data_IF_200537208185
#
_entry.id   IF_200537208185
#
_cell.length_a   1.000
_cell.length_b   1.000
_cell.length_c   1.000
_cell.angle_alpha   90.00
_cell.angle_beta   90.00
_cell.angle_gamma   90.00
#
_symmetry.space_group_name_H-M   'P 1'
#
loop_
_entity.id
_entity.type
_entity.pdbx_description
1 polymer ?
#
# COMPACT_ATOMS: atom_id res chain seq x y z
N UNK A 1 -14.73 34.08 7.64
CA UNK A 1 -15.08 32.98 6.80
C UNK A 1 -14.48 31.70 6.52
N UNK A 2 -15.09 30.50 6.82
CA UNK A 2 -14.29 29.13 7.43
C UNK A 2 -14.62 28.77 5.89
N UNK A 3 -13.44 28.44 5.38
CA UNK A 3 -13.14 27.65 4.34
C UNK A 3 -14.19 26.49 4.29
N UNK A 4 -15.13 26.11 3.06
CA UNK A 4 -15.65 24.90 3.21
C UNK A 4 -14.63 23.22 3.46
N UNK A 5 -15.42 22.99 4.33
CA UNK A 5 -14.23 21.47 5.03
C UNK A 5 -14.08 20.73 3.74
N UNK A 6 -13.01 20.36 3.24
CA UNK A 6 -12.59 19.63 2.35
C UNK A 6 -13.11 17.82 2.58
N UNK A 7 -13.86 17.47 1.09
CA UNK A 7 -14.26 16.02 1.09
C UNK A 7 -13.35 15.22 0.37
N UNK A 8 -12.66 14.21 0.78
CA UNK A 8 -11.96 13.30 -0.16
C UNK A 8 -12.49 12.13 -0.92
N UNK A 9 -13.33 11.93 -0.97
CA UNK A 9 -14.19 11.36 -1.65
C UNK A 9 -14.75 11.63 -3.47
N UNK A 10 -14.75 13.27 -3.21
CA UNK A 10 -15.00 14.10 -4.13
C UNK A 10 -14.11 13.93 -4.98
N UNK A 11 -12.83 13.18 -4.62
CA UNK A 11 -12.17 13.00 -5.80
C UNK A 11 -11.26 11.96 -6.48
N UNK A 12 -12.86 10.73 -5.98
CA UNK A 12 -12.42 9.76 -6.37
C UNK A 12 -13.34 9.20 -7.27
N UNK A 13 -12.85 8.30 -8.25
CA UNK A 13 -14.31 7.75 -9.61
C UNK A 13 -14.77 6.12 -9.25
N UNK A 14 -14.38 6.05 -7.94
CA UNK A 14 -14.85 4.62 -7.18
C UNK A 14 -14.91 4.57 -5.99
N UNK A 15 -15.49 4.34 -4.78
CA UNK A 15 -14.92 3.83 -3.50
C UNK A 15 -14.34 2.61 -3.47
N UNK A 16 -12.96 2.60 -3.10
CA UNK A 16 -12.16 1.96 -2.09
C UNK A 16 -11.74 0.33 -3.83
N UNK A 17 -12.21 -0.71 -3.52
CA UNK A 17 -11.65 -1.89 -4.02
C UNK A 17 -12.53 -1.62 -5.69
N UNK A 18 -13.50 -0.89 -5.60
CA UNK A 18 -14.08 -0.15 -6.99
C UNK A 18 -13.20 0.15 -8.30
N UNK A 19 -12.11 0.23 -7.57
CA UNK A 19 -11.16 0.65 -8.70
C UNK A 19 -10.50 -0.01 -9.18
N UNK A 20 -9.91 -1.35 -8.48
CA UNK A 20 -9.50 -2.83 -8.89
C UNK A 20 -9.28 -2.71 -10.27
N UNK A 21 -8.45 -2.98 -10.99
CA UNK A 21 -8.75 -3.93 -12.09
C UNK A 21 -9.35 -6.06 -12.13
N UNK A 22 -10.27 -5.17 -12.91
CA UNK A 22 -10.87 -6.69 -13.05
C UNK A 22 -10.19 -7.83 -13.21
N UNK A 23 -10.27 -9.35 -13.11
CA UNK A 23 -9.57 -9.96 -13.11
C UNK A 23 -8.92 -10.37 -14.49
N UNK A 24 -9.96 -10.39 -14.94
CA UNK A 24 -10.07 -10.98 -16.40
C UNK A 24 -9.16 -10.18 -17.17
N UNK A 25 -9.21 -8.11 -16.95
CA UNK A 25 -8.57 -7.58 -17.70
C UNK A 25 -7.07 -7.56 -16.80
N UNK A 26 -6.57 -8.36 -15.91
CA UNK A 26 -5.16 -8.18 -14.68
C UNK A 26 -4.68 -9.23 -15.48
N UNK A 27 -5.22 -10.53 -15.65
CA UNK A 27 -4.68 -11.88 -16.07
C UNK A 27 -3.92 -11.61 -17.63
N UNK A 28 -4.46 -10.93 -18.41
CA UNK A 28 -4.32 -10.36 -19.65
C UNK A 28 -3.44 -9.54 -19.82
N UNK A 29 -3.27 -8.50 -18.62
CA UNK A 29 -2.26 -7.58 -18.50
C UNK A 29 -0.96 -8.32 -18.07
N UNK A 30 -0.66 -9.33 -17.20
CA UNK A 30 0.34 -10.36 -16.42
C UNK A 30 0.72 -11.41 -17.44
N UNK A 31 0.00 -11.61 -18.80
CA UNK A 31 0.24 -12.94 -19.27
C UNK A 31 1.26 -12.35 -20.36
N UNK A 32 2.16 -13.02 -20.44
CA UNK A 32 3.36 -12.61 -21.25
C UNK A 32 4.15 -14.21 -22.25
N UNK A 33 4.17 -13.95 -23.11
CA UNK A 33 4.98 -14.93 -23.91
C UNK A 33 6.46 -14.90 -23.70
N UNK A 34 6.97 -14.18 -22.81
CA UNK A 34 8.64 -14.24 -22.52
C UNK A 34 9.22 -15.18 -21.49
N UNK A 35 10.04 -15.63 -21.64
CA UNK A 35 10.69 -17.09 -20.97
C UNK A 35 10.26 -16.42 -19.61
N UNK A 36 9.84 -17.08 -18.57
CA UNK A 36 9.64 -16.80 -17.02
C UNK A 36 11.11 -17.25 -16.69
N UNK A 37 11.29 -15.71 -15.72
CA UNK A 37 12.44 -15.72 -14.79
C UNK A 37 12.02 -16.75 -13.48
N UNK A 38 12.17 -17.78 -13.20
CA UNK A 38 12.41 -18.71 -12.20
C UNK A 38 13.32 -18.83 -11.03
N UNK A 39 12.98 -17.96 -10.10
CA UNK A 39 14.15 -18.00 -8.61
C UNK A 39 13.84 -18.86 -7.85
N UNK A 40 13.99 -19.81 -7.64
CA UNK A 40 13.91 -20.60 -6.54
C UNK A 40 13.41 -20.19 -4.98
N UNK A 41 14.07 -19.10 -5.04
CA UNK A 41 14.16 -18.39 -3.25
C UNK A 41 12.65 -17.56 -3.35
N UNK A 42 12.38 -17.54 -4.13
CA UNK A 42 10.76 -16.87 -4.10
C UNK A 42 9.99 -17.79 -3.73
N UNK A 43 9.55 -18.38 -3.12
CA UNK A 43 8.23 -19.11 -2.58
C UNK A 43 6.88 -18.87 -2.96
N UNK A 44 6.76 -17.45 -3.04
CA UNK A 44 5.02 -16.93 -3.24
C UNK A 44 5.08 -15.86 -4.24
N UNK A 45 4.53 -15.58 -5.10
CA UNK A 45 4.65 -14.96 -6.04
C UNK A 45 3.56 -14.76 -7.30
N UNK A 46 3.44 -13.64 -7.98
CA UNK A 46 2.60 -13.60 -9.30
C UNK A 46 2.02 -14.89 -9.38
N UNK A 47 2.55 -16.28 -9.54
CA UNK A 47 2.23 -17.35 -10.12
C UNK A 47 0.44 -18.11 -9.42
N UNK A 48 0.35 -17.42 -7.96
CA UNK A 48 -0.04 -17.77 -6.65
C UNK A 48 -1.45 -16.87 -6.72
N UNK A 49 -1.66 -16.06 -7.34
CA UNK A 49 -2.90 -15.10 -6.97
C UNK A 49 -2.94 -14.14 -5.71
N UNK A 50 -1.30 -14.30 -4.86
CA UNK A 50 -1.41 -13.84 -3.21
C UNK A 50 -1.25 -12.65 -3.56
N UNK A 51 -2.14 -12.07 -2.30
CA UNK A 51 -1.77 -10.33 -2.03
C UNK A 51 -0.72 -9.97 -1.47
N UNK A 52 0.31 -10.75 -1.28
CA UNK A 52 2.22 -10.73 -1.02
C UNK A 52 2.79 -11.88 -1.48
N UNK A 53 4.28 -10.93 -2.02
CA UNK A 53 5.17 -11.68 -2.40
C UNK A 53 5.87 -12.64 -1.37
N UNK A 54 6.58 -13.63 -1.10
CA UNK A 54 7.44 -14.42 -0.12
C UNK A 54 8.56 -14.70 -0.48
N UNK A 55 9.41 -14.18 0.08
CA UNK A 55 11.28 -14.15 -0.70
C UNK A 55 11.90 -15.14 0.28
N UNK A 56 12.75 -16.25 0.23
CA UNK A 56 13.61 -16.87 1.31
C UNK A 56 15.20 -15.90 0.77
N UNK A 57 15.62 -15.77 2.44
CA UNK A 57 16.81 -15.22 2.51
C UNK A 57 17.54 -16.16 3.09
N UNK A 58 17.48 -17.33 3.46
CA UNK A 58 17.94 -18.00 3.93
C UNK A 58 18.16 -18.69 4.85
N UNK A 59 18.53 -19.51 5.93
CA UNK A 59 18.09 -19.85 7.54
C UNK A 59 16.80 -19.81 8.06
N UNK A 60 15.50 -20.61 7.27
CA UNK A 60 14.71 -20.73 7.46
C UNK A 60 13.74 -19.54 7.42
N UNK A 61 14.31 -17.98 7.07
CA UNK A 61 13.48 -16.67 6.89
C UNK A 61 12.92 -16.21 5.53
N UNK A 62 11.67 -16.03 5.67
CA UNK A 62 11.46 -15.39 4.41
C UNK A 62 11.13 -13.64 4.47
N UNK A 63 10.81 -13.26 3.82
CA UNK A 63 10.50 -11.68 3.36
C UNK A 63 9.09 -11.71 3.11
N UNK A 64 8.11 -11.32 3.42
CA UNK A 64 6.99 -11.16 3.23
C UNK A 64 6.77 -9.05 2.11
N UNK A 65 6.51 -9.53 1.20
CA UNK A 65 6.01 -7.95 0.39
C UNK A 65 5.15 -7.61 0.03
N UNK A 66 4.29 -6.72 0.48
CA UNK A 66 2.97 -6.41 -0.07
C UNK A 66 2.65 -5.21 -1.00
N UNK A 67 1.87 -5.20 -1.13
CA UNK A 67 1.52 -3.68 -2.15
C UNK A 67 0.10 -3.30 -2.22
N UNK A 68 -0.82 -2.34 -1.67
CA UNK A 68 -2.04 -2.14 -1.91
C UNK A 68 -2.95 -0.81 -1.49
N UNK A 69 -2.84 0.12 -2.54
CA UNK A 69 -3.33 1.43 -2.90
C UNK A 69 -4.84 1.60 -3.20
N UNK A 70 -5.64 2.59 -2.92
CA UNK A 70 -6.68 3.52 -3.58
C UNK A 70 -7.13 4.48 -3.24
N UNK A 71 -8.06 5.08 -4.01
CA UNK A 71 -8.61 6.24 -3.75
C UNK A 71 -8.86 6.60 -2.59
N UNK A 72 -9.53 7.29 -2.01
CA UNK A 72 -10.13 8.05 -1.03
C UNK A 72 -11.32 7.21 -0.52
N UNK A 73 -11.64 6.77 0.16
CA UNK A 73 -13.00 6.16 0.86
C UNK A 73 -14.03 6.58 1.64
N UNK A 74 -13.35 7.86 2.28
CA UNK A 74 -14.05 8.51 3.26
C UNK A 74 -13.19 10.09 2.97
N UNK A 75 -13.90 10.80 4.17
CA UNK A 75 -13.80 12.57 3.60
C UNK A 75 -12.75 13.00 4.57
N UNK A 76 -12.68 12.00 5.46
CA UNK A 76 -11.55 12.51 6.62
C UNK A 76 -10.14 12.30 5.86
N UNK A 77 -9.74 13.06 6.35
CA UNK A 77 -7.62 12.73 5.59
C UNK A 77 -7.32 11.72 6.92
N UNK A 78 -7.09 12.10 7.62
CA UNK A 78 -6.21 11.45 8.82
C UNK A 78 -7.11 10.14 8.62
N UNK A 79 -8.20 9.58 8.85
CA UNK A 79 -8.65 8.39 8.86
C UNK A 79 -8.74 7.82 7.28
N UNK A 80 -8.61 8.22 6.40
CA UNK A 80 -8.33 7.63 5.02
C UNK A 80 -7.04 7.11 5.39
N UNK A 81 -5.95 8.07 5.72
CA UNK A 81 -4.62 7.51 6.06
C UNK A 81 -4.43 6.16 6.63
N UNK A 82 -5.13 6.32 8.04
CA UNK A 82 -5.18 4.93 8.52
C UNK A 82 -5.77 3.91 8.19
N UNK A 83 -6.73 4.19 7.39
CA UNK A 83 -7.92 3.45 6.92
C UNK A 83 -6.49 2.07 5.93
N UNK A 84 -5.99 3.15 4.83
CA UNK A 84 -4.81 2.28 3.65
C UNK A 84 -3.95 1.66 4.21
N UNK A 85 -3.29 2.47 5.47
CA UNK A 85 -2.30 1.81 6.37
C UNK A 85 -2.79 0.55 6.98
N UNK A 86 -3.81 0.32 7.34
CA UNK A 86 -4.49 -0.75 7.96
C UNK A 86 -4.84 -1.81 7.09
N UNK A 87 -5.54 -1.61 6.32
CA UNK A 87 -5.32 -2.37 4.96
C UNK A 87 -4.13 -2.64 4.38
N UNK A 88 -3.01 -2.44 4.15
CA UNK A 88 -1.93 -2.72 3.52
C UNK A 88 -1.06 -3.80 4.36
N UNK A 89 -1.10 -3.31 5.80
CA UNK A 89 -0.65 -4.36 6.94
C UNK A 89 -1.02 -5.65 7.04
N UNK A 90 -2.61 -5.68 6.60
CA UNK A 90 -3.47 -6.30 6.87
C UNK A 90 -3.19 -7.80 6.49
N UNK A 91 -2.32 -7.43 4.95
CA UNK A 91 -1.72 -8.61 4.59
C UNK A 91 0.01 -9.20 4.56
N UNK A 92 0.29 -8.98 5.61
CA UNK A 92 1.32 -9.26 5.88
C UNK A 92 0.54 -9.69 7.12
N UNK A 93 -0.15 -9.91 8.28
CA UNK A 93 -0.87 -10.75 9.46
C UNK A 93 -1.53 -11.70 8.56
N UNK A 94 -2.41 -12.09 7.51
CA UNK A 94 -3.40 -12.71 6.81
C UNK A 94 -2.12 -13.99 6.48
N UNK A 95 -0.35 -13.87 5.76
CA UNK A 95 0.51 -14.67 5.43
C UNK A 95 0.42 -15.12 7.28
N UNK A 96 0.71 -14.83 8.08
CA UNK A 96 0.81 -15.22 9.26
C UNK A 96 2.38 -14.31 9.58
N UNK A 97 2.71 -13.53 8.79
CA UNK A 97 4.00 -12.67 9.17
C UNK A 97 3.84 -11.44 10.62
N UNK A 98 5.12 -11.17 10.36
CA UNK A 98 5.38 -9.88 11.37
C UNK A 98 5.40 -8.82 10.56
N UNK A 99 4.69 -7.75 10.68
CA UNK A 99 5.67 -6.41 10.00
C UNK A 99 6.46 -6.03 10.88
N UNK A 100 7.44 -5.40 10.01
CA UNK A 100 8.81 -4.80 10.56
C UNK A 100 9.04 -3.26 10.29
N UNK A 101 8.38 -2.48 9.00
CA UNK A 101 8.55 -0.77 8.95
C UNK A 101 7.51 -0.61 7.42
N UNK A 102 7.09 0.34 7.33
CA UNK A 102 6.08 0.61 5.75
C UNK A 102 6.94 2.07 5.46
N UNK A 103 6.73 2.35 3.80
CA UNK A 103 7.11 3.16 3.22
C UNK A 103 6.04 3.75 2.12
N UNK A 104 6.11 5.06 2.34
CA UNK A 104 4.74 6.05 1.89
C UNK A 104 4.66 5.45 0.31
N UNK A 105 3.84 5.32 -0.43
CA UNK A 105 3.63 5.90 -1.98
C UNK A 105 1.99 6.95 -1.67
N UNK A 106 2.57 8.12 -2.23
CA UNK A 106 1.74 9.47 -2.57
C UNK A 106 1.41 9.59 -3.77
N UNK A 107 0.59 9.63 -4.15
CA UNK A 107 -0.37 10.51 -5.38
C UNK A 107 -1.08 11.53 -5.05
N UNK A 108 -0.77 12.59 -5.00
CA UNK A 108 -1.43 13.77 -4.87
C UNK A 108 -1.61 14.91 -5.81
N UNK A 109 -2.93 15.45 -6.11
CA UNK A 109 -3.18 16.28 -7.25
C UNK A 109 -2.95 17.99 -6.08
N UNK A 110 -1.34 17.96 -6.54
CA UNK A 110 -0.92 19.40 -5.86
C UNK A 110 -1.81 20.69 -6.37
N UNK A 111 -2.62 20.78 -7.38
CA UNK A 111 -3.26 21.95 -8.49
C UNK A 111 -4.65 21.62 -7.96
N UNK A 112 -5.28 20.66 -6.90
CA UNK A 112 -6.82 20.55 -6.65
C UNK A 112 -6.65 20.91 -5.25
N UNK A 113 -5.73 20.18 -4.31
CA UNK A 113 -5.42 19.86 -3.10
C UNK A 113 -4.51 20.50 -2.43
N UNK A 114 -4.73 21.25 -1.21
CA UNK A 114 -3.61 21.81 -0.52
C UNK A 114 -2.10 20.73 0.68
N UNK A 115 -1.28 21.38 0.33
CA UNK A 115 -0.52 19.73 0.98
C UNK A 115 -0.63 19.73 2.24
N UNK A 116 -1.27 20.36 3.21
CA UNK A 116 -1.53 20.28 4.45
C UNK A 116 -2.29 19.21 4.86
N UNK A 117 -3.62 18.68 3.61
CA UNK A 117 -4.55 17.77 3.64
C UNK A 117 -4.01 16.36 3.50
N UNK A 118 -2.63 16.53 2.36
CA UNK A 118 -1.33 15.38 2.09
C UNK A 118 -0.49 15.13 3.35
N UNK A 119 -0.50 16.34 4.32
CA UNK A 119 -0.11 15.69 5.53
C UNK A 119 -0.81 15.13 6.55
N UNK A 120 -1.90 15.72 6.72
CA UNK A 120 -3.20 14.60 7.25
C UNK A 120 -3.04 13.19 7.01
N UNK A 121 -3.53 13.11 5.74
CA UNK A 121 -3.26 11.51 5.33
C UNK A 121 -1.88 10.87 5.66
N UNK A 122 -1.00 11.56 5.73
CA UNK A 122 0.45 10.82 5.87
C UNK A 122 0.46 10.45 7.92
N UNK A 123 0.07 11.64 8.14
CA UNK A 123 -0.48 10.93 9.67
C UNK A 123 -0.76 10.23 10.36
N UNK A 124 -2.03 10.03 9.63
CA UNK A 124 -3.42 8.88 9.38
C UNK A 124 -2.33 7.92 9.51
N UNK A 125 -1.46 7.62 8.93
CA UNK A 125 -0.92 6.34 7.96
C UNK A 125 0.32 5.97 9.07
N UNK A 126 1.21 7.32 9.23
CA UNK A 126 2.05 6.88 10.33
C UNK A 126 1.40 6.44 11.78
N UNK A 127 0.52 6.89 12.24
CA UNK A 127 -0.54 6.53 13.31
C UNK A 127 -0.77 5.15 13.54
N UNK A 128 -0.98 4.77 12.08
CA UNK A 128 -1.72 3.54 12.00
C UNK A 128 -0.08 2.39 12.18
N UNK A 129 1.02 2.72 11.63
CA UNK A 129 1.71 2.25 11.84
C UNK A 129 2.67 1.88 13.22
N UNK A 130 2.41 3.34 14.16
CA UNK A 130 2.88 3.09 15.07
C UNK A 130 2.09 2.13 15.96
N UNK A 131 0.68 1.90 15.58
CA UNK A 131 0.17 1.09 16.55
C UNK A 131 0.47 -0.39 16.32
N UNK A 132 0.84 -0.69 14.78
CA UNK A 132 1.20 -1.99 14.48
C UNK A 132 2.61 -2.21 15.13
N UNK A 133 3.16 -1.22 15.52
CA UNK A 133 4.52 -1.07 16.34
C UNK A 133 5.80 -1.29 15.33
N UNK A 134 5.54 -0.70 13.86
CA UNK A 134 6.95 -0.27 13.08
C UNK A 134 6.63 1.33 12.60
N UNK A 135 7.79 1.31 12.03
CA UNK A 135 7.80 2.54 11.57
C UNK A 135 7.54 2.99 10.23
N UNK A 136 7.29 4.14 9.67
CA UNK A 136 6.96 4.60 8.50
C UNK A 136 8.20 5.07 8.24
N UNK A 137 9.29 4.64 7.20
CA UNK A 137 10.44 4.73 7.35
C UNK A 137 11.01 5.32 5.89
N UNK A 138 9.86 5.94 5.36
CA UNK A 138 10.21 7.39 3.81
C UNK A 138 9.21 6.85 2.85
N UNK A 139 8.99 6.82 1.39
CA UNK A 139 7.98 6.62 0.86
C UNK A 139 8.50 7.64 -0.50
N UNK A 140 7.96 7.33 -1.60
CA UNK A 140 8.00 8.20 -2.78
C UNK A 140 6.79 9.02 -2.99
N UNK A 141 6.41 9.89 -3.46
CA UNK A 141 5.59 10.77 -4.26
C UNK A 141 5.37 11.44 -5.26
N UNK A 142 4.11 11.05 -6.11
CA UNK A 142 4.46 11.72 -7.58
C UNK A 142 3.38 12.51 -7.49
N UNK A 143 3.23 14.29 -8.34
CA UNK A 143 1.89 14.55 -8.33
C UNK A 143 1.31 13.79 -9.42
N UNK A 144 0.12 14.05 -9.06
CA UNK A 144 -1.03 12.71 -10.16
C UNK A 144 -2.36 13.49 -10.30
N UNK A 145 -2.73 13.74 -11.16
CA UNK A 145 -3.97 14.22 -11.64
C UNK A 145 -5.60 14.18 -10.67
N UNK A 146 -5.39 12.76 -9.63
CA UNK A 146 -5.99 12.16 -8.77
C UNK A 146 -5.14 11.90 -7.51
N UNK A 147 -5.88 11.81 -6.41
CA UNK A 147 -5.21 11.41 -5.13
C UNK A 147 -5.32 9.83 -5.00
N UNK A 148 -4.05 9.44 -4.93
CA UNK A 148 -3.52 7.99 -4.81
C UNK A 148 -3.06 7.94 -3.00
N UNK A 149 -2.87 6.95 -1.66
CA UNK A 149 -2.30 7.03 -1.26
C UNK A 149 -2.11 5.61 -0.52
N UNK A 150 -0.56 5.46 -0.13
CA UNK A 150 -0.29 4.03 0.47
C UNK A 150 0.35 4.59 1.68
N UNK A 151 0.53 3.56 2.47
CA UNK A 151 2.29 2.94 3.12
C UNK A 151 2.53 1.53 3.26
N UNK A 152 3.66 1.38 2.39
CA UNK A 152 4.12 -0.08 2.48
C UNK A 152 5.35 -0.36 2.33
N UNK A 153 6.20 -1.36 3.13
CA UNK A 153 7.28 -1.87 3.67
C UNK A 153 8.12 -2.21 2.28
N UNK A 154 9.12 -1.68 2.21
CA UNK A 154 10.57 -1.81 1.90
C UNK A 154 11.44 -0.81 2.31
N UNK A 155 12.87 -1.31 3.16
CA UNK A 155 13.95 -2.28 2.80
C UNK A 155 14.81 -2.35 3.91
N UNK A 156 15.05 -3.43 4.67
CA UNK A 156 16.04 -4.10 5.45
C UNK A 156 15.30 -4.07 6.49
N UNK A 157 15.65 -5.24 7.51
CA UNK A 157 16.09 -6.07 8.42
C UNK A 157 14.80 -6.57 9.45
N UNK A 158 14.77 -7.93 9.16
CA UNK A 158 14.43 -9.24 10.54
C UNK A 158 13.14 -8.96 11.38
N UNK A 159 12.75 -10.41 11.53
CA UNK A 159 13.28 -12.01 11.53
C UNK A 159 11.61 -12.83 11.76
N UNK A 160 11.25 -13.72 11.35
CA UNK A 160 10.61 -14.47 10.91
C UNK A 160 10.97 -16.29 11.48
N UNK A 161 10.89 -16.87 12.56
CA UNK A 161 11.05 -17.73 13.01
C UNK A 161 9.86 -18.89 13.11
N UNK A 162 9.52 -19.34 12.48
CA UNK A 162 8.23 -20.66 12.20
C UNK A 162 8.67 -21.97 11.64
#
# INVERSE_FOLDING_TARGET
>A
MTSPAIRLTQYSHGAGCGCKISPKVLETILHSEREKFVDPRLLVGNETRDDAAVYDIGNGVGIISTTDFFMPIVDNPFDFGRIAATNAISDVYAMGGKPIMAIAILGWPIATLPPEVAQQVIDGGRYACQQAGIALAGGHSIDAPRTHFWPGGNRHRQYWTG
#
